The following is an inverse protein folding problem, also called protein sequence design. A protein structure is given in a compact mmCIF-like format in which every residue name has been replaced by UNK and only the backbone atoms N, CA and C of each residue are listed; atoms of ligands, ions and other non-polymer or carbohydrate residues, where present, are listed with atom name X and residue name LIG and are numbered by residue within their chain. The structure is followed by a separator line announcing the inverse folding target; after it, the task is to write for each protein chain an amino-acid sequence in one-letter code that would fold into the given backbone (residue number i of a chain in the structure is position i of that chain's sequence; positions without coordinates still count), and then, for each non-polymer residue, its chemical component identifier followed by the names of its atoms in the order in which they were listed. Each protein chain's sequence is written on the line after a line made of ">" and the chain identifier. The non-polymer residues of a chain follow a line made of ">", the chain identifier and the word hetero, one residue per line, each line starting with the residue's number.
data_IF_523640721125
#
_entry.id   IF_523640721125
#
_cell.length_a   1.000
_cell.length_b   1.000
_cell.length_c   1.000
_cell.angle_alpha   90.00
_cell.angle_beta   90.00
_cell.angle_gamma   90.00
#
_symmetry.space_group_name_H-M   'P 1'
#
loop_
_entity.id
_entity.type
_entity.pdbx_description
1 polymer ?
#
# COMPACT_ATOMS: atom_id res chain seq x y z
N UNK A 1 -9.47 -10.09 -16.56
CA UNK A 1 -9.44 -10.22 -17.22
C UNK A 1 -9.33 -10.06 -17.60
N UNK A 2 -9.64 -10.44 -17.10
CA UNK A 2 -9.61 -10.18 -17.43
C UNK A 2 -10.34 -10.11 -17.78
N UNK A 3 -10.28 -9.85 -17.39
CA UNK A 3 -11.08 -9.19 -17.99
C UNK A 3 -11.09 -9.60 -18.43
N UNK A 4 -11.49 -8.77 -18.20
CA UNK A 4 -11.76 -8.90 -18.56
C UNK A 4 -11.33 -8.14 -18.68
N UNK A 5 -11.68 -8.10 -18.89
CA UNK A 5 -12.06 -7.63 -18.79
C UNK A 5 -11.54 -7.22 -19.23
N UNK A 6 -11.81 -6.18 -18.60
CA UNK A 6 -12.03 -6.15 -19.06
C UNK A 6 -11.46 -5.76 -19.21
N UNK A 7 -11.55 -5.31 -18.83
CA UNK A 7 -11.21 -5.24 -19.32
C UNK A 7 -10.69 -5.29 -19.16
N UNK A 8 -11.09 -4.13 -19.46
CA UNK A 8 -10.40 -4.19 -19.85
C UNK A 8 -10.43 -3.76 -19.70
N UNK A 9 -10.02 -3.63 -19.42
CA UNK A 9 -9.30 -3.58 -19.46
C UNK A 9 -9.27 -3.44 -19.65
N UNK A 10 -8.91 -2.86 -19.80
CA UNK A 10 -8.60 -2.91 -19.91
C UNK A 10 -8.07 -2.61 -19.81
N UNK A 11 -7.75 -2.21 -20.26
CA UNK A 11 -7.68 -2.07 -20.49
C UNK A 11 -6.77 -2.36 -20.29
N UNK A 12 -6.86 -1.60 -20.13
CA UNK A 12 -6.37 -1.95 -20.48
C UNK A 12 -5.24 -1.90 -20.46
N UNK A 13 -5.44 -1.72 -20.30
CA UNK A 13 -5.08 -2.00 -20.65
C UNK A 13 -4.62 -1.99 -20.58
N UNK A 14 -3.99 -1.76 -20.98
CA UNK A 14 -3.93 -1.73 -20.95
C UNK A 14 -3.16 -1.21 -21.60
N UNK A 15 -3.04 -1.29 -21.54
CA UNK A 15 -2.31 -1.78 -21.67
C UNK A 15 -1.30 -1.86 -21.73
N UNK A 16 -1.60 -2.69 -21.97
CA UNK A 16 -1.03 -3.27 -22.12
C UNK A 16 -0.42 -4.10 -22.29
N UNK A 17 -0.92 -4.21 -22.03
CA UNK A 17 0.17 -5.06 -21.91
C UNK A 17 0.53 -5.51 -21.99
N UNK A 18 0.60 -6.32 -22.57
CA UNK A 18 1.21 -7.29 -22.25
C UNK A 18 1.86 -7.66 -21.34
N UNK A 19 1.69 -7.43 -20.73
CA UNK A 19 2.64 -7.70 -19.90
C UNK A 19 2.22 -9.04 -19.60
N UNK A 20 3.28 -9.84 -19.09
CA UNK A 20 3.36 -11.44 -18.98
C UNK A 20 3.59 -11.26 -17.44
N UNK A 21 3.29 -10.36 -16.66
CA UNK A 21 3.38 -10.07 -15.50
C UNK A 21 2.47 -10.68 -15.13
N UNK A 22 2.87 -11.35 -13.62
CA UNK A 22 1.72 -11.65 -12.55
C UNK A 22 1.04 -11.32 -12.08
N UNK A 23 1.54 -9.70 -11.81
CA UNK A 23 1.20 -8.93 -10.89
C UNK A 23 0.05 -8.24 -11.64
N UNK A 24 -0.69 -7.76 -10.82
CA UNK A 24 -2.48 -6.48 -11.32
C UNK A 24 -2.09 -5.76 -10.79
N UNK A 25 -1.67 -4.38 -11.19
CA UNK A 25 -1.85 -2.79 -10.92
C UNK A 25 -3.24 -2.53 -10.84
N UNK A 26 -3.94 -2.50 -9.73
CA UNK A 26 -4.77 -1.37 -9.32
C UNK A 26 -4.92 -0.42 -10.09
N UNK A 27 -6.42 0.69 -10.39
CA UNK A 27 -6.40 1.51 -10.91
C UNK A 27 -6.32 2.75 -9.53
N UNK A 28 -5.95 3.86 -10.37
CA UNK A 28 -5.99 4.86 -9.20
C UNK A 28 -7.42 5.75 -9.04
N UNK A 29 -7.61 5.34 -7.73
CA UNK A 29 -8.72 6.26 -7.56
C UNK A 29 -8.01 7.05 -6.97
N UNK A 30 -8.69 8.83 -6.50
CA UNK A 30 -8.37 9.92 -5.69
C UNK A 30 -9.26 9.30 -3.98
N UNK A 31 -8.43 9.72 -2.96
CA UNK A 31 -8.95 9.37 -1.98
C UNK A 31 -9.93 10.42 -1.62
N UNK A 32 -10.78 10.19 -0.72
CA UNK A 32 -11.35 11.31 0.29
C UNK A 32 -11.04 12.06 0.80
N UNK A 33 -10.73 13.48 0.95
CA UNK A 33 -10.44 13.77 1.90
C UNK A 33 -11.00 13.55 3.47
N UNK A 34 -9.42 13.92 4.54
CA UNK A 34 -9.46 13.46 5.69
C UNK A 34 -9.42 12.33 6.35
N UNK A 35 -9.05 11.27 4.88
CA UNK A 35 -8.92 10.17 5.44
C UNK A 35 -7.75 9.52 5.37
N UNK A 36 -6.78 8.70 6.09
CA UNK A 36 -5.58 7.94 5.86
C UNK A 36 -4.87 7.84 4.56
N UNK A 37 -6.04 7.73 3.47
CA UNK A 37 -5.27 7.33 2.54
C UNK A 37 -5.19 8.85 1.94
N UNK A 38 -5.85 9.76 2.36
CA UNK A 38 -5.39 10.88 1.79
C UNK A 38 -4.56 11.35 2.23
N UNK A 39 -3.81 11.45 3.40
CA UNK A 39 -2.57 11.08 4.45
C UNK A 39 -1.55 10.89 3.54
N UNK A 40 -1.67 9.82 2.86
CA UNK A 40 -0.74 8.70 2.08
C UNK A 40 -0.55 9.46 1.18
N UNK A 41 -1.64 9.82 0.36
CA UNK A 41 -1.12 10.63 -1.32
C UNK A 41 -0.39 11.57 -0.86
N UNK A 42 -0.95 12.66 -0.01
CA UNK A 42 0.06 13.63 -0.06
C UNK A 42 1.59 12.90 0.40
N UNK A 43 1.72 12.32 1.30
CA UNK A 43 3.05 11.85 1.56
C UNK A 43 3.27 11.48 0.19
N UNK A 44 3.08 10.27 -0.08
CA UNK A 44 3.75 9.60 -1.56
C UNK A 44 4.04 10.81 -2.96
N UNK A 45 3.11 11.71 -3.26
CA UNK A 45 3.60 12.76 -4.05
C UNK A 45 4.55 13.49 -3.35
N UNK A 46 4.97 14.10 -2.14
CA UNK A 46 6.48 13.80 -1.46
C UNK A 46 7.46 13.37 -1.94
N UNK A 47 7.36 12.40 -1.84
CA UNK A 47 8.50 11.12 -2.26
C UNK A 47 8.81 11.14 -3.63
N UNK A 48 7.96 11.77 -4.25
CA UNK A 48 8.03 12.48 -6.44
C UNK A 48 7.32 10.84 -6.96
N UNK A 49 6.53 10.13 -5.90
CA UNK A 49 5.72 8.81 -6.51
C UNK A 49 4.94 9.33 -7.39
N UNK A 50 4.52 8.36 -8.24
CA UNK A 50 2.99 8.81 -9.28
C UNK A 50 1.60 8.17 -8.19
N UNK A 51 0.40 8.40 -9.89
CA UNK A 51 -0.86 7.80 -8.93
C UNK A 51 -1.07 6.43 -8.70
N UNK A 52 -0.47 5.88 -9.87
CA UNK A 52 0.37 4.43 -10.10
C UNK A 52 0.73 3.41 -8.76
N UNK A 53 1.61 4.56 -8.25
CA UNK A 53 2.52 4.00 -6.79
C UNK A 53 1.43 4.16 -5.71
N UNK A 54 0.75 5.31 -5.90
CA UNK A 54 -0.41 5.18 -4.54
C UNK A 54 -1.43 4.29 -4.62
N UNK A 55 -2.32 3.94 -5.91
CA UNK A 55 -3.05 2.63 -6.20
C UNK A 55 -2.57 1.43 -5.67
N UNK A 56 -1.11 0.99 -6.03
CA UNK A 56 -1.06 -0.25 -5.74
C UNK A 56 -0.68 -0.12 -3.83
N UNK A 57 -0.68 1.16 -3.11
CA UNK A 57 -0.69 1.10 -1.99
C UNK A 57 -1.42 0.74 -1.29
N UNK A 58 -2.62 1.22 -1.56
CA UNK A 58 -4.19 1.30 -1.42
C UNK A 58 -4.17 0.14 -1.41
N UNK A 59 -4.29 -0.66 -2.54
CA UNK A 59 -4.51 -2.28 -2.73
C UNK A 59 -3.92 -2.97 -1.66
N UNK A 60 -2.84 -2.71 -1.41
CA UNK A 60 -1.55 -3.59 -0.28
C UNK A 60 -1.92 -3.39 0.92
N UNK A 61 -2.20 -2.15 1.21
CA UNK A 61 -2.66 -1.81 2.69
C UNK A 61 -4.01 -1.86 2.86
N UNK A 62 -5.02 -2.17 1.77
CA UNK A 62 -5.93 -2.60 2.02
C UNK A 62 -6.06 -4.01 2.26
N UNK A 63 -5.56 -4.73 1.75
CA UNK A 63 -5.20 -6.22 2.25
C UNK A 63 -4.80 -6.50 3.49
N UNK A 64 -4.25 -5.76 4.05
CA UNK A 64 -3.17 -5.48 5.41
C UNK A 64 -3.82 -5.58 6.29
N UNK A 65 -4.63 -4.17 6.58
CA UNK A 65 -5.24 -3.94 7.86
C UNK A 65 -6.53 -3.19 6.88
N UNK A 66 -7.10 -2.98 5.87
CA UNK A 66 -8.11 -2.21 5.74
C UNK A 66 -7.76 -1.08 6.00
N UNK A 67 -6.81 0.09 6.15
CA UNK A 67 -6.38 0.83 6.33
C UNK A 67 -7.12 1.15 7.47
N UNK A 68 -6.88 0.58 8.83
CA UNK A 68 -7.27 0.98 10.11
C UNK A 68 -6.37 0.93 10.75
N UNK A 69 -6.06 1.72 11.62
CA UNK A 69 -4.82 2.48 12.41
C UNK A 69 -4.50 1.65 14.13
N UNK A 70 -5.99 0.91 14.13
CA UNK A 70 -5.93 0.01 15.04
C UNK A 70 -5.59 -1.79 14.36
N UNK A 71 -5.94 -1.68 13.70
CA UNK A 71 -5.87 -3.48 13.11
C UNK A 71 -4.37 -4.17 13.59
N UNK A 72 -4.79 -5.26 14.74
CA UNK A 72 -3.90 -5.63 14.71
C UNK A 72 -4.33 -6.81 15.07
N UNK A 73 -3.47 -7.84 14.48
CA UNK A 73 -3.30 -9.54 14.26
C UNK A 73 -2.80 -10.51 15.37
N UNK A 74 -3.57 -10.85 16.11
CA UNK A 74 -3.45 -11.35 17.38
C UNK A 74 -2.22 -12.76 17.44
N UNK A 75 -2.47 -13.77 15.70
CA UNK A 75 -1.62 -14.82 16.14
C UNK A 75 0.22 -14.31 15.64
N UNK A 76 0.21 -13.12 15.00
CA UNK A 76 1.16 -12.38 14.89
C UNK A 76 2.14 -11.11 15.45
N UNK A 77 1.15 -10.82 16.19
CA UNK A 77 1.48 -9.02 16.74
C UNK A 77 1.27 -8.24 16.15
N UNK A 78 1.25 -8.24 14.40
CA UNK A 78 1.39 -7.19 13.34
C UNK A 78 0.05 -6.35 13.77
N UNK A 79 0.69 -4.89 13.59
CA UNK A 79 0.11 -3.62 14.19
C UNK A 79 -0.59 -2.42 12.86
N UNK A 80 -1.52 -1.94 12.96
CA UNK A 80 -1.60 -1.01 12.10
C UNK A 80 -1.82 -1.03 10.53
N UNK A 81 -1.94 0.23 10.40
CA UNK A 81 -1.93 0.27 8.75
C UNK A 81 -1.26 -0.45 7.86
N UNK A 82 0.29 -0.41 7.88
CA UNK A 82 1.47 -1.04 7.15
C UNK A 82 0.86 -2.80 7.75
N UNK A 83 1.39 -3.05 8.79
CA UNK A 83 1.48 -3.87 10.12
C UNK A 83 2.30 -4.73 10.18
N UNK A 84 2.82 -3.50 10.87
CA UNK A 84 4.21 -3.80 11.16
C UNK A 84 4.63 -5.13 12.34
N UNK A 85 5.73 -5.02 11.68
CA UNK A 85 5.71 -6.42 13.23
C UNK A 85 7.24 -6.58 13.47
N UNK A 86 7.20 -6.48 14.97
CA UNK A 86 6.03 -6.26 16.19
C UNK A 86 5.87 -4.23 16.06
N UNK A 87 4.34 -4.36 15.82
CA UNK A 87 4.19 -2.74 15.88
C UNK A 87 4.84 -1.56 16.66
N UNK A 88 5.38 -1.92 17.57
CA UNK A 88 6.69 -1.09 18.00
C UNK A 88 7.61 -0.39 17.60
N UNK A 89 8.07 -0.97 15.92
CA UNK A 89 9.00 -0.58 15.44
C UNK A 89 8.61 0.65 14.49
N UNK A 90 7.16 1.00 14.77
CA UNK A 90 6.69 2.12 14.19
C UNK A 90 7.10 3.62 15.02
N UNK A 91 7.83 3.31 16.56
CA UNK A 91 8.13 3.99 17.16
C UNK A 91 9.23 4.77 16.59
N UNK A 92 10.19 3.90 15.53
CA UNK A 92 11.48 4.96 15.22
C UNK A 92 10.62 6.45 14.59
N UNK A 93 9.17 6.28 14.01
CA UNK A 93 8.75 7.21 13.06
C UNK A 93 7.81 8.38 14.22
N UNK A 94 7.63 8.15 15.38
CA UNK A 94 7.21 8.91 15.67
C UNK A 94 6.35 8.21 17.20
N UNK A 95 6.65 8.76 18.01
CA UNK A 95 6.06 7.99 19.69
C UNK A 95 4.41 7.83 20.00
N UNK A 96 3.88 8.68 18.90
CA UNK A 96 2.54 8.56 18.61
C UNK A 96 1.82 7.40 17.50
N UNK A 97 2.90 6.60 17.62
CA UNK A 97 2.76 5.56 16.60
C UNK A 97 0.92 4.61 16.48
N UNK A 98 0.29 4.44 17.61
CA UNK A 98 -0.29 3.45 18.00
C UNK A 98 -1.79 4.45 17.70
N UNK A 99 -1.58 5.45 17.84
CA UNK A 99 -2.65 5.75 17.00
C UNK A 99 -2.86 7.06 16.32
N UNK A 100 -1.85 7.33 15.49
CA UNK A 100 -2.01 8.64 14.42
C UNK A 100 -1.45 7.63 13.22
N UNK A 101 -2.51 8.00 12.25
CA UNK A 101 -2.08 7.11 10.65
C UNK A 101 -1.14 8.09 10.25
N UNK A 102 -0.55 9.09 10.39
CA UNK A 102 0.41 9.74 9.86
C UNK A 102 1.72 9.32 10.51
N UNK A 103 1.87 8.77 11.18
CA UNK A 103 3.24 8.04 12.27
C UNK A 103 3.11 6.70 11.54
N UNK A 104 2.20 6.23 11.61
CA UNK A 104 2.06 4.53 10.79
C UNK A 104 2.30 4.89 9.09
N UNK A 105 1.92 5.53 8.38
CA UNK A 105 2.19 5.56 7.00
C UNK A 105 3.33 6.02 6.66
N UNK A 106 4.32 7.23 7.56
CA UNK A 106 5.29 7.76 6.72
C UNK A 106 6.11 6.17 7.07
N UNK A 107 6.20 5.63 8.61
CA UNK A 107 7.09 4.27 9.00
C UNK A 107 6.75 3.52 7.57
N UNK A 108 5.24 3.04 7.02
CA UNK A 108 5.25 2.17 6.07
C UNK A 108 5.84 2.43 5.28
N UNK A 109 5.85 3.72 4.41
CA UNK A 109 6.22 3.93 3.36
C UNK A 109 8.14 4.06 3.50
N UNK A 110 8.64 4.08 4.65
CA UNK A 110 9.75 4.46 4.84
C UNK A 110 10.52 2.55 4.24
N UNK A 111 9.29 2.00 4.86
CA UNK A 111 9.67 0.66 5.53
C UNK A 111 9.61 -0.16 3.67
N UNK A 112 8.54 0.15 2.91
CA UNK A 112 8.41 -0.10 1.71
C UNK A 112 9.69 0.39 0.80
N UNK A 113 9.86 1.46 0.41
CA UNK A 113 10.74 2.45 -0.09
C UNK A 113 12.54 2.03 0.21
N UNK A 114 12.57 1.40 1.39
CA UNK A 114 13.93 0.84 1.89
C UNK A 114 14.20 -0.73 1.69
N UNK A 115 13.20 -1.01 1.50
CA UNK A 115 13.41 -2.61 1.47
C UNK A 115 12.72 -3.58 -0.45
N UNK A 116 11.83 -2.11 -0.96
CA UNK A 116 11.46 -3.01 -1.80
C UNK A 116 11.45 -1.71 -3.48
N UNK A 117 11.59 -0.62 -2.77
CA UNK A 117 11.94 0.53 -3.81
C UNK A 117 10.98 1.06 -4.20
N UNK A 118 10.13 0.48 -3.83
CA UNK A 118 8.35 1.42 -4.53
C UNK A 118 6.93 0.74 -3.93
N UNK A 119 6.08 1.20 -4.03
CA UNK A 119 4.76 0.70 -3.09
C UNK A 119 3.94 -0.29 -4.49
N UNK A 120 4.24 -0.21 -5.73
CA UNK A 120 3.99 -1.40 -6.93
C UNK A 120 4.79 -2.44 -6.46
N UNK A 121 6.34 -2.48 -6.25
CA UNK A 121 7.16 -3.01 -6.18
C UNK A 121 6.76 -3.90 -4.45
N UNK A 122 6.40 -3.33 -3.62
CA UNK A 122 6.06 -4.33 -2.53
C UNK A 122 4.74 -4.76 -3.02
N UNK A 123 3.80 -4.64 -3.31
CA UNK A 123 2.36 -4.96 -3.70
C UNK A 123 2.26 -6.29 -4.42
N UNK A 124 3.58 -5.90 -5.55
CA UNK A 124 3.90 -7.71 -6.67
C UNK A 124 4.75 -8.63 -5.42
N UNK A 125 5.25 -7.80 -4.72
CA UNK A 125 6.14 -9.03 -3.62
C UNK A 125 4.86 -9.99 -2.66
N UNK A 126 4.07 -8.84 -2.43
CA UNK A 126 2.46 -9.51 -1.70
C UNK A 126 2.04 -10.30 -2.53
N UNK A 127 1.72 -10.03 -3.63
CA UNK A 127 0.77 -10.92 -4.76
C UNK A 127 1.82 -12.16 -4.61
N UNK A 128 2.59 -12.17 -4.91
CA UNK A 128 3.09 -13.49 -4.91
C UNK A 128 3.67 -14.58 -3.80
N UNK A 129 3.40 -14.04 -2.83
CA UNK A 129 4.02 -14.65 -1.69
C UNK A 129 2.84 -14.54 -0.57
N UNK A 130 2.27 -13.83 -0.68
CA UNK A 130 1.42 -13.31 1.01
C UNK A 130 1.57 -12.48 1.79
N UNK A 131 2.97 -12.01 1.99
CA UNK A 131 3.79 -10.90 2.97
C UNK A 131 4.60 -9.82 1.98
N UNK A 132 4.55 -8.97 2.77
CA UNK A 132 5.88 -7.90 2.13
C UNK A 132 6.44 -7.33 3.59
#
# INVERSE_FOLDING_TARGET
>A
VTPKPTPTPTPSAAKGSSSSSSSWSPPFVAPDPGTAQSIAYGMVQQRGWGDDEFACLVALWNKESGWRVGAYNAGSGAYGIPQALPGSKMASAGSDWETNPATQIAWGLGYISGRYGSACGAWSHSQSTGWY
#
